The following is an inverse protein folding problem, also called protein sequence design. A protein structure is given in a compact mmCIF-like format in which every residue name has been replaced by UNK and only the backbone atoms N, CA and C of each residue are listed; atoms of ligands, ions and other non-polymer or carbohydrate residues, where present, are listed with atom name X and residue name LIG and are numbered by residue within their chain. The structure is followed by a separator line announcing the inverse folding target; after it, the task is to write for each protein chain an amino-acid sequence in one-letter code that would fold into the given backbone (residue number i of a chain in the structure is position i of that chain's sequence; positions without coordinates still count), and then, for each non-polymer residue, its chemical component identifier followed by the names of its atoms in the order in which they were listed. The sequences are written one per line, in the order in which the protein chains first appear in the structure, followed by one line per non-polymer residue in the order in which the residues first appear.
data_IF_918809231995
#
_entry.id   IF_918809231995
#
_cell.length_a   1.000
_cell.length_b   1.000
_cell.length_c   1.000
_cell.angle_alpha   90.00
_cell.angle_beta   90.00
_cell.angle_gamma   90.00
#
_symmetry.space_group_name_H-M   'P 1'
#
loop_
_entity.id
_entity.type
_entity.pdbx_description
1 polymer ?
#
# COMPACT_ATOMS: atom_id res chain seq x y z
N UNK A 1 -29.34 -58.29 37.67
CA UNK A 1 -30.14 -57.20 38.37
C UNK A 1 -29.46 -55.94 39.18
N UNK A 2 -29.30 -54.97 37.95
CA UNK A 2 -28.84 -53.60 38.81
C UNK A 2 -27.85 -53.79 39.57
N UNK A 3 -26.68 -52.76 39.78
CA UNK A 3 -26.46 -51.16 39.24
C UNK A 3 -25.26 -50.95 39.84
N UNK A 4 -24.17 -50.20 39.19
CA UNK A 4 -23.68 -48.63 39.93
C UNK A 4 -23.23 -48.15 38.53
N UNK A 5 -23.95 -47.44 37.76
CA UNK A 5 -23.15 -46.17 37.09
C UNK A 5 -23.92 -45.07 37.98
N UNK A 6 -22.41 -44.87 38.93
CA UNK A 6 -22.59 -43.43 39.64
C UNK A 6 -22.99 -42.40 39.13
N UNK A 7 -23.43 -42.01 38.65
CA UNK A 7 -23.52 -40.62 37.94
C UNK A 7 -22.17 -39.70 38.97
N UNK A 8 -21.19 -38.89 37.75
CA UNK A 8 -20.62 -38.01 38.05
C UNK A 8 -21.50 -36.66 37.91
N UNK A 9 -22.63 -36.58 38.82
CA UNK A 9 -23.59 -35.56 39.15
C UNK A 9 -22.34 -34.90 39.92
N UNK A 10 -21.22 -33.66 39.27
CA UNK A 10 -20.19 -33.07 39.47
C UNK A 10 -21.51 -31.56 40.37
N UNK A 11 -21.57 -31.18 41.74
CA UNK A 11 -22.32 -30.38 42.13
C UNK A 11 -20.89 -29.10 42.37
N UNK A 12 -20.92 -28.45 40.82
CA UNK A 12 -20.23 -27.27 40.74
C UNK A 12 -20.50 -26.12 41.76
N UNK A 13 -19.78 -25.99 42.55
CA UNK A 13 -19.48 -24.83 43.46
C UNK A 13 -19.47 -23.58 42.88
N UNK A 14 -19.80 -22.51 42.96
CA UNK A 14 -20.35 -20.91 42.73
C UNK A 14 -19.36 -20.55 41.79
N UNK A 15 -18.08 -20.67 42.49
CA UNK A 15 -16.56 -19.87 42.02
C UNK A 15 -16.04 -20.28 40.57
N UNK A 16 -16.29 -21.82 40.39
CA UNK A 16 -15.99 -22.53 39.12
C UNK A 16 -16.98 -22.10 37.58
N UNK A 17 -18.48 -21.50 37.89
CA UNK A 17 -19.25 -21.79 37.10
C UNK A 17 -18.95 -20.28 36.53
N UNK A 18 -18.39 -19.78 37.32
CA UNK A 18 -17.97 -17.93 37.08
C UNK A 18 -16.79 -17.98 36.51
N UNK A 19 -15.40 -18.42 36.94
CA UNK A 19 -14.54 -18.65 35.85
C UNK A 19 -14.65 -19.62 34.48
N UNK A 20 -15.91 -20.16 34.27
CA UNK A 20 -15.90 -20.83 33.13
C UNK A 20 -16.90 -19.64 32.49
N UNK A 21 -17.94 -19.19 32.67
CA UNK A 21 -18.22 -18.20 32.00
C UNK A 21 -17.22 -17.00 31.84
N UNK A 22 -16.47 -16.42 32.28
CA UNK A 22 -15.72 -15.31 32.48
C UNK A 22 -15.29 -16.06 31.00
N UNK A 23 -14.36 -17.19 30.98
CA UNK A 23 -13.47 -17.63 29.73
C UNK A 23 -14.03 -17.64 28.31
N UNK A 24 -15.06 -18.43 29.01
CA UNK A 24 -16.33 -18.55 27.48
C UNK A 24 -16.81 -16.84 26.88
N UNK A 25 -17.05 -15.72 28.07
CA UNK A 25 -17.08 -14.85 27.14
C UNK A 25 -16.43 -14.33 26.78
N UNK A 26 -14.87 -14.14 26.97
CA UNK A 26 -13.96 -13.67 26.99
C UNK A 26 -13.45 -13.98 25.93
N UNK A 27 -13.27 -15.81 25.19
CA UNK A 27 -12.86 -16.29 24.11
C UNK A 27 -13.45 -15.80 23.61
N UNK A 28 -15.15 -16.01 23.03
CA UNK A 28 -15.95 -15.66 22.37
C UNK A 28 -16.01 -13.75 21.83
N UNK A 29 -15.51 -12.82 22.78
CA UNK A 29 -15.36 -12.00 22.62
C UNK A 29 -14.38 -10.98 22.27
N UNK A 30 -13.39 -12.08 22.54
CA UNK A 30 -11.75 -12.29 21.94
C UNK A 30 -11.11 -12.66 21.08
N UNK A 31 -12.13 -13.76 20.06
CA UNK A 31 -11.61 -14.42 19.23
C UNK A 31 -12.24 -14.13 18.04
N UNK A 32 -13.78 -13.60 18.00
CA UNK A 32 -14.21 -13.21 16.44
C UNK A 32 -14.12 -11.59 15.96
N UNK A 33 -14.16 -10.52 17.52
CA UNK A 33 -13.26 -9.35 16.68
C UNK A 33 -11.56 -9.35 16.62
N UNK A 34 -10.61 -9.92 17.59
CA UNK A 34 -9.64 -9.75 17.83
C UNK A 34 -9.22 -10.66 16.10
N UNK A 35 -9.84 -11.41 15.63
CA UNK A 35 -9.53 -12.03 14.51
C UNK A 35 -9.90 -10.92 13.05
N UNK A 36 -10.70 -10.60 13.36
CA UNK A 36 -11.00 -9.14 12.34
C UNK A 36 -10.12 -8.31 12.21
N UNK A 37 -9.64 -7.86 13.74
CA UNK A 37 -8.71 -6.55 13.75
C UNK A 37 -7.26 -6.73 13.86
N UNK A 38 -6.93 -8.17 13.87
CA UNK A 38 -5.85 -8.48 13.62
C UNK A 38 -5.25 -8.22 11.71
N UNK A 39 -6.37 -8.94 11.20
CA UNK A 39 -6.78 -8.80 9.65
C UNK A 39 -6.81 -7.32 9.61
N UNK A 40 -7.53 -6.55 9.79
CA UNK A 40 -7.26 -5.62 9.31
C UNK A 40 -6.24 -4.61 9.85
N UNK A 41 -5.52 -5.03 11.02
CA UNK A 41 -3.82 -4.38 11.39
C UNK A 41 -2.98 -4.56 10.62
N UNK A 42 -2.99 -6.11 10.06
CA UNK A 42 -2.18 -6.91 9.17
C UNK A 42 -1.89 -6.28 7.70
N UNK A 43 -3.19 -5.77 7.24
CA UNK A 43 -3.89 -5.05 6.24
C UNK A 43 -2.98 -3.77 5.98
N UNK A 44 -3.27 -3.03 7.04
CA UNK A 44 -3.06 -1.53 7.11
C UNK A 44 -1.65 -1.53 7.24
N UNK A 45 -0.75 -2.41 8.57
CA UNK A 45 0.21 -3.05 8.14
C UNK A 45 0.95 -2.74 7.01
N UNK A 46 0.45 -3.42 6.03
CA UNK A 46 1.16 -4.06 4.65
C UNK A 46 1.12 -2.49 3.24
N UNK A 47 0.19 -1.91 3.88
CA UNK A 47 -0.26 -0.71 2.97
C UNK A 47 0.51 0.67 3.04
N UNK A 48 1.63 -0.10 4.78
CA UNK A 48 2.48 1.57 4.40
C UNK A 48 3.87 1.33 3.91
N UNK A 49 3.96 -0.37 3.25
CA UNK A 49 4.94 -0.96 2.29
C UNK A 49 4.63 -1.00 0.80
N UNK A 50 3.72 -0.16 0.91
CA UNK A 50 3.20 0.34 -0.75
C UNK A 50 3.79 0.66 -1.60
N UNK A 51 4.76 1.86 -1.00
CA UNK A 51 5.86 2.80 -1.84
C UNK A 51 7.08 1.29 -2.48
N UNK A 52 7.34 0.60 -1.48
CA UNK A 52 8.10 -0.04 -1.89
C UNK A 52 7.99 -1.42 -2.03
N UNK A 53 6.88 -2.30 -1.98
CA UNK A 53 5.96 -3.53 -2.93
C UNK A 53 6.03 -2.65 -4.27
N UNK A 54 5.93 -1.36 -4.83
CA UNK A 54 5.41 -0.76 -6.23
C UNK A 54 7.30 -0.99 -6.80
N UNK A 55 7.75 -0.13 -5.95
CA UNK A 55 9.08 -0.12 -6.52
C UNK A 55 9.81 -1.68 -7.02
N UNK A 56 9.07 -2.73 -5.94
CA UNK A 56 9.89 -3.79 -6.51
C UNK A 56 8.94 -4.67 -7.46
N UNK A 57 8.02 -4.50 -7.72
CA UNK A 57 7.08 -4.96 -8.45
C UNK A 57 7.05 -4.26 -9.85
N UNK A 58 7.75 -3.23 -10.01
CA UNK A 58 7.81 -2.02 -11.12
C UNK A 58 9.07 -1.97 -11.59
N UNK A 59 10.77 -2.28 -11.55
CA UNK A 59 11.74 -1.76 -10.81
C UNK A 59 12.15 -1.59 -12.42
N UNK A 60 11.49 -1.47 -13.71
CA UNK A 60 11.73 -0.88 -15.31
C UNK A 60 11.82 0.33 -15.37
N UNK A 61 10.58 1.06 -14.29
CA UNK A 61 9.71 2.26 -14.05
C UNK A 61 10.40 3.31 -13.14
N UNK A 62 10.63 2.20 -12.37
CA UNK A 62 10.87 2.95 -10.65
C UNK A 62 12.63 2.91 -10.35
N UNK A 63 13.18 2.19 -10.69
CA UNK A 63 14.69 2.04 -10.17
C UNK A 63 15.67 2.62 -11.44
N UNK A 64 16.72 3.45 -11.51
CA UNK A 64 17.95 3.83 -11.81
C UNK A 64 18.89 3.36 -10.93
N UNK A 65 19.80 3.38 -12.29
CA UNK A 65 21.64 3.16 -11.83
C UNK A 65 21.98 4.38 -11.56
N UNK A 66 22.03 4.01 -9.96
CA UNK A 66 23.03 5.24 -9.12
C UNK A 66 24.36 5.24 -9.05
N UNK A 67 25.16 4.02 -9.93
CA UNK A 67 26.47 4.30 -10.19
C UNK A 67 26.53 5.25 -11.31
N UNK A 68 25.82 5.63 -12.10
CA UNK A 68 25.83 6.97 -13.19
C UNK A 68 25.89 8.08 -12.46
N UNK A 69 25.30 8.12 -11.21
CA UNK A 69 25.45 9.46 -10.11
C UNK A 69 26.48 9.59 -9.18
N UNK A 70 26.91 10.88 -10.35
CA UNK A 70 28.51 11.50 -9.64
C UNK A 70 27.61 12.38 -8.60
N UNK A 71 28.36 12.64 -7.06
CA UNK A 71 27.94 12.60 -5.76
C UNK A 71 27.21 14.52 -5.82
N UNK A 72 27.05 15.13 -6.82
CA UNK A 72 25.77 16.24 -7.30
C UNK A 72 25.35 16.12 -8.91
N UNK A 73 25.02 15.14 -9.33
CA UNK A 73 24.54 14.84 -10.78
C UNK A 73 23.24 14.48 -11.28
N UNK A 74 22.09 15.02 -10.07
CA UNK A 74 20.68 15.50 -10.20
C UNK A 74 20.74 16.43 -10.86
N UNK A 75 20.01 16.24 -12.14
CA UNK A 75 19.86 17.55 -13.09
C UNK A 75 18.89 17.99 -12.52
N UNK A 76 18.54 19.58 -13.47
CA UNK A 76 17.23 20.63 -12.68
C UNK A 76 16.27 20.01 -12.09
N UNK A 77 15.28 20.21 -11.71
CA UNK A 77 14.09 20.30 -11.41
C UNK A 77 13.07 20.33 -12.76
N UNK A 78 13.60 21.91 -13.52
CA UNK A 78 13.14 22.17 -14.93
C UNK A 78 13.51 21.63 -15.99
N UNK A 79 14.62 20.69 -16.17
CA UNK A 79 15.03 19.88 -16.63
C UNK A 79 13.70 18.61 -17.02
N UNK A 80 13.87 17.94 -15.71
CA UNK A 80 13.34 17.10 -15.02
C UNK A 80 11.34 17.28 -15.63
N UNK A 81 11.50 18.47 -15.23
CA UNK A 81 9.74 19.03 -15.50
C UNK A 81 9.74 19.17 -16.98
N UNK A 82 10.30 19.47 -17.73
CA UNK A 82 10.19 19.19 -18.88
C UNK A 82 10.27 18.82 -20.04
N UNK A 83 11.44 17.28 -19.45
CA UNK A 83 11.31 15.99 -19.71
C UNK A 83 9.73 15.80 -20.00
N UNK A 84 9.39 15.78 -18.76
CA UNK A 84 7.78 15.00 -18.48
C UNK A 84 6.70 15.61 -19.31
N UNK A 85 6.83 17.30 -19.29
CA UNK A 85 6.08 17.79 -19.87
C UNK A 85 6.14 17.35 -21.82
N UNK A 86 7.08 16.96 -22.30
CA UNK A 86 7.47 16.48 -23.64
C UNK A 86 6.49 15.55 -24.02
N UNK A 87 6.07 14.58 -23.01
CA UNK A 87 5.25 13.27 -23.25
C UNK A 87 4.05 13.47 -22.73
N UNK A 88 3.67 14.65 -22.03
CA UNK A 88 2.02 15.17 -21.25
C UNK A 88 1.44 15.30 -22.69
N UNK A 89 0.14 14.75 -23.30
CA UNK A 89 -1.05 14.79 -24.49
C UNK A 89 -0.98 16.14 -24.03
N UNK A 90 -1.73 17.16 -25.26
CA UNK A 90 -2.18 18.64 -25.24
C UNK A 90 -3.51 18.84 -24.52
N UNK A 91 -4.28 16.98 -24.31
CA UNK A 91 -5.69 17.17 -23.17
C UNK A 91 -4.89 17.14 -21.89
N UNK A 92 -3.65 16.53 -21.32
CA UNK A 92 -3.20 16.52 -19.95
C UNK A 92 -3.20 17.60 -19.18
N UNK A 93 -3.46 17.61 -18.35
CA UNK A 93 -3.05 18.54 -17.36
C UNK A 93 -1.85 17.87 -16.09
N UNK A 94 -0.89 18.78 -15.87
CA UNK A 94 0.55 18.48 -14.97
C UNK A 94 -0.23 18.77 -13.45
N UNK A 95 -0.22 17.93 -12.38
CA UNK A 95 -0.61 17.49 -11.29
C UNK A 95 -0.04 18.06 -10.20
N UNK A 96 1.07 17.06 -9.89
CA UNK A 96 1.94 16.94 -8.86
C UNK A 96 3.03 16.15 -9.52
N UNK A 97 4.76 16.95 -8.71
CA UNK A 97 5.67 16.16 -8.73
C UNK A 97 5.93 15.53 -7.35
N UNK A 98 6.22 14.28 -7.66
CA UNK A 98 6.61 13.34 -6.47
C UNK A 98 7.81 13.41 -7.19
N UNK A 99 8.94 13.72 -5.78
CA UNK A 99 10.37 13.16 -5.50
C UNK A 99 10.63 11.94 -5.31
N UNK A 100 11.58 11.79 -5.42
CA UNK A 100 12.55 10.09 -5.24
C UNK A 100 12.66 10.02 -4.22
N UNK A 101 12.22 9.11 -3.28
CA UNK A 101 12.16 8.54 -1.84
C UNK A 101 14.04 8.36 -1.32
N UNK A 102 14.40 7.75 -2.64
CA UNK A 102 15.62 7.19 -2.50
C UNK A 102 16.52 7.50 -3.87
N UNK A 103 17.78 7.10 -3.29
CA UNK A 103 18.80 7.56 -4.66
C UNK A 103 18.83 7.13 -6.19
N UNK A 104 17.90 5.48 -5.81
CA UNK A 104 18.06 4.30 -7.10
C UNK A 104 16.72 4.50 -7.46
N UNK A 105 16.07 5.70 -6.88
CA UNK A 105 13.97 5.76 -7.54
C UNK A 105 14.17 6.83 -8.71
N UNK A 106 13.00 7.07 -9.50
CA UNK A 106 12.77 7.95 -9.82
C UNK A 106 11.97 9.48 -9.65
N UNK A 107 11.98 10.39 -10.38
CA UNK A 107 11.00 11.41 -10.14
C UNK A 107 9.57 10.99 -11.30
N UNK A 108 8.43 11.09 -10.27
CA UNK A 108 7.11 11.01 -10.86
C UNK A 108 6.37 12.57 -11.23
N UNK A 109 6.03 12.55 -12.58
CA UNK A 109 5.10 13.60 -12.51
C UNK A 109 3.48 12.99 -12.95
N UNK A 110 2.71 13.39 -12.46
CA UNK A 110 1.03 13.02 -12.25
C UNK A 110 0.40 14.04 -12.79
N UNK A 111 -0.62 13.86 -14.11
CA UNK A 111 -1.37 14.42 -15.03
C UNK A 111 -2.31 13.32 -15.46
N UNK A 112 -3.38 14.20 -15.05
CA UNK A 112 -4.83 14.03 -15.33
C UNK A 112 -5.25 14.25 -16.70
N UNK A 113 -6.26 13.64 -17.19
CA UNK A 113 -7.00 13.67 -18.73
C UNK A 113 -8.63 13.56 -18.53
N UNK A 114 -9.25 14.02 -19.40
CA UNK A 114 -10.45 13.74 -19.70
C UNK A 114 -10.93 11.94 -19.99
N UNK A 115 -11.70 11.73 -18.99
CA UNK A 115 -11.63 10.15 -19.35
C UNK A 115 -13.29 9.97 -20.31
N UNK A 116 -13.61 9.09 -21.15
CA UNK A 116 -14.82 9.17 -21.83
C UNK A 116 -16.19 9.10 -20.99
N UNK A 117 -15.83 9.29 -19.65
CA UNK A 117 -17.03 9.44 -18.80
C UNK A 117 -16.64 10.88 -18.20
N UNK A 118 -17.61 11.90 -18.80
CA UNK A 118 -17.46 13.02 -18.14
C UNK A 118 -17.34 13.39 -16.72
N UNK A 119 -18.01 13.01 -16.16
CA UNK A 119 -17.56 12.43 -14.59
C UNK A 119 -16.15 12.01 -13.93
N UNK A 120 -15.63 11.76 -14.50
CA UNK A 120 -13.83 10.70 -14.38
C UNK A 120 -12.86 11.57 -15.25
N UNK A 121 -12.17 11.82 -14.17
CA UNK A 121 -10.39 12.14 -14.24
C UNK A 121 -9.73 10.87 -14.49
N UNK A 122 -8.80 10.88 -15.74
CA UNK A 122 -7.41 9.63 -15.30
C UNK A 122 -6.40 10.24 -15.68
N UNK A 123 -6.06 9.46 -14.34
CA UNK A 123 -4.36 9.99 -13.57
C UNK A 123 -3.73 9.19 -14.42
N UNK A 124 -2.70 9.68 -14.85
CA UNK A 124 -1.53 9.16 -15.00
C UNK A 124 -0.12 9.37 -14.93
N UNK A 125 0.79 8.98 -14.57
CA UNK A 125 1.87 8.88 -13.83
C UNK A 125 3.37 8.73 -15.23
N UNK A 126 4.09 9.86 -15.11
CA UNK A 126 5.47 9.65 -15.43
C UNK A 126 6.65 9.95 -14.85
N UNK A 127 7.58 8.89 -15.34
CA UNK A 127 8.51 8.25 -14.89
C UNK A 127 9.76 8.65 -15.28
N UNK A 128 10.73 9.70 -14.25
CA UNK A 128 11.81 10.39 -14.97
C UNK A 128 13.14 10.23 -14.44
N UNK A 129 13.81 9.45 -15.15
CA UNK A 129 15.29 9.41 -14.03
C UNK A 129 16.12 10.67 -14.11
N UNK A 130 16.22 10.56 -12.54
CA UNK A 130 16.83 11.69 -12.12
C UNK A 130 18.20 12.35 -12.80
N UNK A 131 19.07 11.55 -12.60
CA UNK A 131 20.35 11.94 -13.37
C UNK A 131 20.25 12.24 -14.79
N UNK A 132 19.65 11.60 -15.64
CA UNK A 132 19.49 11.45 -17.24
C UNK A 132 18.48 12.67 -17.80
N UNK A 133 17.57 12.87 -16.92
CA UNK A 133 15.96 13.48 -17.39
C UNK A 133 15.80 12.52 -18.67
N UNK A 134 15.69 11.22 -18.48
CA UNK A 134 15.51 10.71 -19.64
C UNK A 134 13.78 10.00 -19.32
N UNK A 135 12.59 9.81 -19.80
CA UNK A 135 11.41 9.20 -19.75
C UNK A 135 11.49 7.68 -19.84
N UNK A 136 11.25 7.13 -19.00
CA UNK A 136 11.69 6.20 -18.46
C UNK A 136 10.32 5.32 -18.73
N UNK A 137 9.24 5.50 -18.61
CA UNK A 137 7.82 5.43 -18.87
C UNK A 137 7.00 6.13 -18.84
N UNK A 138 5.25 5.54 -18.99
CA UNK A 138 4.32 6.11 -17.83
C UNK A 138 3.35 4.70 -17.64
N UNK A 139 2.44 5.34 -16.76
CA UNK A 139 1.37 4.45 -16.68
C UNK A 139 0.15 4.84 -15.95
N UNK A 140 -0.64 4.41 -16.15
CA UNK A 140 -2.46 4.90 -15.53
C UNK A 140 -2.31 4.55 -14.12
N UNK A 141 -2.82 5.79 -13.24
CA UNK A 141 -2.91 5.37 -12.09
C UNK A 141 -4.72 5.24 -11.74
N UNK A 142 -4.65 3.85 -11.24
CA UNK A 142 -6.11 3.39 -10.99
C UNK A 142 -6.70 4.41 -9.87
N UNK A 143 -7.70 5.03 -9.77
CA UNK A 143 -8.30 5.34 -8.23
C UNK A 143 -8.91 4.21 -7.76
N UNK A 144 -8.75 3.87 -7.11
CA UNK A 144 -9.17 2.80 -6.57
C UNK A 144 -10.22 2.72 -5.24
#
# INVERSE_FOLDING_TARGET
MRSIFRRYQGDWSTPQKRRVLWFTIHFWLGWVPGLVFSLIGLTGSLLVFWPELDVWMNPELRTVDSQMAGENDVRSLDDIVAAAESVIPPDGTPYALVFPRFPDTTFAVTYGRPAPNPEQQEWHEIFVNPYTAHVQGQRLMLDL
#
